data_IF_227918408790
#
_entry.id   IF_227918408790
#
_cell.length_a   1.000
_cell.length_b   1.000
_cell.length_c   1.000
_cell.angle_alpha   90.00
_cell.angle_beta   90.00
_cell.angle_gamma   90.00
#
_symmetry.space_group_name_H-M   'P 1'
#
loop_
_entity.id
_entity.type
_entity.pdbx_description
1 polymer ?
#
# COMPACT_ATOMS: atom_id res chain seq x y z
N UNK A 1 20.05 9.46 -6.96
CA UNK A 1 18.22 9.57 -6.44
C UNK A 1 17.89 8.93 -5.86
N UNK A 2 16.47 9.59 -5.46
CA UNK A 2 16.05 9.29 -4.03
C UNK A 2 15.00 8.08 -4.98
N UNK A 3 14.91 6.95 -4.31
CA UNK A 3 13.71 6.47 -5.02
C UNK A 3 12.64 6.37 -5.15
N UNK A 4 11.66 6.31 -5.97
CA UNK A 4 10.33 7.08 -6.29
C UNK A 4 9.17 5.80 -5.91
N UNK A 5 7.97 5.83 -5.14
CA UNK A 5 7.29 5.15 -4.85
C UNK A 5 5.79 5.50 -5.37
N UNK A 6 5.47 4.23 -5.35
CA UNK A 6 3.82 4.54 -6.16
C UNK A 6 3.14 3.80 -5.20
N UNK A 7 1.37 4.92 -5.17
CA UNK A 7 0.63 3.90 -4.39
C UNK A 7 -0.71 3.62 -5.10
N UNK A 8 -1.23 2.59 -5.47
CA UNK A 8 -2.23 1.99 -6.60
C UNK A 8 -3.23 1.45 -5.11
N UNK A 9 -4.50 2.37 -5.41
CA UNK A 9 -5.81 1.88 -4.38
C UNK A 9 -6.65 1.47 -5.27
N UNK A 10 -7.05 0.37 -5.48
CA UNK A 10 -8.40 0.10 -5.45
C UNK A 10 -9.92 -0.11 -4.86
N UNK A 11 -10.55 0.20 -5.04
CA UNK A 11 -11.69 0.68 -4.21
C UNK A 11 -13.22 0.13 -4.77
N UNK A 12 -12.84 -1.35 -4.31
CA UNK A 12 -14.64 -1.91 -4.73
C UNK A 12 -15.93 -1.26 -3.02
N UNK A 13 -17.15 -1.69 -4.00
CA UNK A 13 -18.02 -1.26 -3.13
C UNK A 13 -17.96 -1.54 -1.65
N UNK A 14 -17.40 -3.33 -1.17
CA UNK A 14 -17.61 -3.61 0.17
C UNK A 14 -15.75 -3.57 0.42
N UNK A 15 -14.55 -3.38 -0.47
CA UNK A 15 -13.18 -3.64 0.50
C UNK A 15 -12.88 -2.68 -0.65
N UNK A 16 -11.99 -2.03 0.29
CA UNK A 16 -10.76 -1.13 -0.50
C UNK A 16 -9.38 -2.07 -0.02
N UNK A 17 -8.57 -1.96 -1.21
CA UNK A 17 -6.93 -2.48 -1.59
C UNK A 17 -6.02 -1.50 -2.00
N UNK A 18 -4.90 -1.75 -1.34
CA UNK A 18 -3.62 -0.94 -1.65
C UNK A 18 -2.68 -1.08 -1.44
N UNK A 19 -1.56 -0.80 -2.82
CA UNK A 19 -0.52 -1.42 -2.81
C UNK A 19 0.98 -0.37 -2.55
N UNK A 20 1.35 -0.61 -1.85
CA UNK A 20 2.74 0.55 -2.48
C UNK A 20 3.54 -0.39 -3.10
N UNK A 21 4.30 0.16 -4.41
CA UNK A 21 5.59 -0.66 -4.91
C UNK A 21 6.08 0.98 -5.84
N UNK A 22 7.57 0.46 -5.91
CA UNK A 22 8.41 0.92 -6.95
C UNK A 22 8.42 1.27 -8.02
N UNK A 23 8.71 2.14 -8.89
CA UNK A 23 8.28 2.58 -10.31
C UNK A 23 9.07 1.33 -10.66
N UNK A 24 9.68 0.62 -10.38
CA UNK A 24 10.08 -0.66 -11.57
C UNK A 24 9.41 -1.78 -11.17
N UNK A 25 8.63 -1.69 -10.47
CA UNK A 25 6.78 -2.61 -10.30
C UNK A 25 7.36 -3.50 -8.86
N UNK A 26 8.24 -3.21 -8.42
CA UNK A 26 8.25 -3.97 -7.16
C UNK A 26 7.25 -3.47 -5.80
N UNK A 27 6.68 -4.73 -6.06
CA UNK A 27 6.05 -4.23 -4.35
C UNK A 27 6.13 -4.17 -3.14
N UNK A 28 6.22 -2.88 -2.57
CA UNK A 28 6.93 -3.02 -1.32
C UNK A 28 5.41 -3.58 -0.14
N UNK A 29 4.80 -3.40 -0.33
CA UNK A 29 3.37 -3.96 0.78
C UNK A 29 2.04 -3.40 0.45
N UNK A 30 1.36 -4.01 0.61
CA UNK A 30 -0.25 -4.53 0.19
C UNK A 30 -0.87 -3.99 1.87
N UNK A 31 -2.04 -3.23 2.26
CA UNK A 31 -2.80 -3.28 2.87
C UNK A 31 -4.71 -3.58 2.17
N UNK A 32 -5.30 -4.05 3.31
CA UNK A 32 -6.46 -4.13 2.76
C UNK A 32 -7.52 -3.76 3.71
N UNK A 33 -8.54 -2.95 3.51
CA UNK A 33 -9.74 -2.48 4.41
C UNK A 33 -11.23 -2.40 3.73
N UNK A 34 -11.96 -3.26 4.91
CA UNK A 34 -13.41 -3.30 4.79
C UNK A 34 -14.32 -1.81 4.33
N UNK A 35 -15.61 -1.31 4.68
CA UNK A 35 -16.23 -0.58 4.68
C UNK A 35 -16.17 0.38 5.61
N UNK A 36 -15.63 0.19 6.17
CA UNK A 36 -15.16 1.22 7.39
C UNK A 36 -13.68 1.25 8.16
N UNK A 37 -13.14 1.96 7.77
CA UNK A 37 -11.70 2.21 8.51
C UNK A 37 -11.32 1.69 9.65
N UNK A 38 -10.26 0.11 9.87
CA UNK A 38 -9.60 0.37 11.02
C UNK A 38 -8.49 -0.19 10.89
N UNK A 39 -7.02 -0.55 11.17
CA UNK A 39 -5.93 -0.95 11.46
C UNK A 39 -5.48 -2.01 10.17
N UNK A 40 -3.90 -1.85 8.99
CA UNK A 40 -3.00 -2.15 8.72
C UNK A 40 -2.90 -1.24 7.98
N UNK A 41 -1.56 -0.42 7.66
CA UNK A 41 -0.24 -0.74 7.27
C UNK A 41 0.02 0.69 7.77
N UNK A 42 1.36 0.90 7.55
CA UNK A 42 2.21 1.41 7.87
C UNK A 42 3.85 1.34 8.31
N UNK A 43 4.40 0.45 7.68
CA UNK A 43 6.34 0.75 7.77
C UNK A 43 6.71 0.13 8.82
N UNK A 44 6.54 -0.36 9.59
CA UNK A 44 7.16 -1.07 10.68
C UNK A 44 8.00 -1.79 9.96
N UNK A 45 9.63 -1.32 9.46
CA UNK A 45 10.69 -1.86 9.33
C UNK A 45 10.67 -2.03 7.77
N UNK A 46 11.27 -0.60 7.02
CA UNK A 46 12.26 -0.64 6.29
C UNK A 46 13.26 0.08 7.17
N UNK A 47 14.42 -1.06 7.63
CA UNK A 47 15.64 -0.69 8.15
C UNK A 47 16.27 -0.48 6.72
N UNK A 48 17.11 0.76 6.86
CA UNK A 48 18.37 0.58 5.74
C UNK A 48 19.46 0.22 6.46
#
# INVERSE_FOLDING_TARGET
>A
MKPRIVVGVDGGGTRTRVAVATEEGTVLGTGESGPGNYHDVGIDEVKG
#
